data_IF_927944774119
#
_entry.id   IF_927944774119
#
_cell.length_a   1.000
_cell.length_b   1.000
_cell.length_c   1.000
_cell.angle_alpha   90.00
_cell.angle_beta   90.00
_cell.angle_gamma   90.00
#
_symmetry.space_group_name_H-M   'P 1'
#
loop_
_entity.id
_entity.type
_entity.pdbx_description
1 polymer ?
#
# COMPACT_ATOMS: atom_id res chain seq x y z
N UNK A 1 -23.78 -16.83 20.81
CA UNK A 1 -22.14 -16.20 20.40
C UNK A 1 -22.41 -16.50 18.61
N UNK A 2 -22.98 -15.31 18.41
CA UNK A 2 -23.00 -14.81 16.58
C UNK A 2 -21.82 -15.06 15.93
N UNK A 3 -21.83 -16.22 14.93
CA UNK A 3 -20.58 -16.14 13.64
C UNK A 3 -20.78 -15.31 13.25
N UNK A 4 -19.50 -14.08 13.09
CA UNK A 4 -19.31 -13.70 11.64
C UNK A 4 -18.70 -14.11 10.69
N UNK A 5 -19.39 -14.27 10.01
CA UNK A 5 -19.13 -14.77 8.21
C UNK A 5 -17.43 -14.23 8.19
N UNK A 6 -16.38 -14.51 7.96
CA UNK A 6 -15.49 -14.80 6.94
C UNK A 6 -15.51 -14.26 5.93
N UNK A 7 -16.04 -13.24 5.02
CA UNK A 7 -15.69 -12.92 3.99
C UNK A 7 -14.24 -12.88 3.07
N UNK A 8 -14.18 -14.21 2.35
CA UNK A 8 -12.85 -14.79 1.77
C UNK A 8 -13.38 -13.77 0.73
N UNK A 9 -12.58 -12.48 0.70
CA UNK A 9 -12.24 -11.33 -0.72
C UNK A 9 -11.25 -12.17 -1.61
N UNK A 10 -10.73 -13.80 -2.06
CA UNK A 10 -9.84 -14.02 -2.41
C UNK A 10 -10.48 -14.69 -3.78
N UNK A 11 -11.72 -14.01 -4.10
CA UNK A 11 -12.54 -14.71 -5.39
C UNK A 11 -12.25 -13.83 -6.90
N UNK A 12 -11.98 -12.99 -6.86
CA UNK A 12 -12.25 -12.04 -7.94
C UNK A 12 -11.57 -10.99 -8.38
N UNK A 13 -9.82 -11.01 -8.22
CA UNK A 13 -8.89 -10.41 -8.82
C UNK A 13 -8.27 -11.52 -10.58
N UNK A 14 -8.34 -10.67 -11.43
CA UNK A 14 -8.25 -11.97 -12.67
C UNK A 14 -6.43 -11.68 -12.45
N UNK A 15 -6.16 -12.73 -13.47
CA UNK A 15 -4.22 -12.88 -13.12
C UNK A 15 -4.17 -11.33 -14.15
N UNK A 16 -3.31 -10.83 -13.21
CA UNK A 16 -2.42 -9.58 -13.93
C UNK A 16 -1.57 -9.35 -15.06
N UNK A 17 -2.07 -9.60 -16.40
CA UNK A 17 -0.88 -9.93 -17.25
C UNK A 17 -0.86 -8.66 -18.25
N UNK A 18 0.00 -7.59 -18.19
CA UNK A 18 0.52 -6.70 -19.46
C UNK A 18 -0.67 -5.19 -19.73
N UNK A 19 -1.58 -5.76 -20.01
CA UNK A 19 -2.54 -4.72 -20.33
C UNK A 19 -3.87 -4.11 -20.05
N UNK A 20 -4.39 -5.31 -19.36
CA UNK A 20 -5.93 -4.96 -18.49
C UNK A 20 -5.54 -3.87 -17.41
N UNK A 21 -4.08 -4.08 -16.56
CA UNK A 21 -3.53 -3.28 -15.38
C UNK A 21 -3.44 -1.82 -15.71
N UNK A 22 -2.55 -1.34 -16.89
CA UNK A 22 -3.02 0.25 -17.85
C UNK A 22 -4.34 0.88 -17.72
N UNK A 23 -4.99 0.21 -18.08
CA UNK A 23 -6.83 0.90 -17.56
C UNK A 23 -6.33 1.71 -16.21
N UNK A 24 -6.51 0.75 -14.91
CA UNK A 24 -6.63 1.15 -14.27
C UNK A 24 -4.94 2.45 -13.56
N UNK A 25 -3.84 2.24 -13.75
CA UNK A 25 -2.83 2.91 -13.38
C UNK A 25 -1.55 2.80 -14.52
N UNK A 26 -0.68 3.55 -14.45
CA UNK A 26 0.60 3.68 -15.80
C UNK A 26 1.61 2.96 -14.76
N UNK A 27 2.44 2.22 -15.86
CA UNK A 27 3.24 1.65 -15.36
C UNK A 27 4.26 2.21 -14.03
N UNK A 28 4.43 3.41 -14.98
CA UNK A 28 5.07 4.53 -13.58
C UNK A 28 4.71 4.56 -12.13
N UNK A 29 2.95 4.98 -12.38
CA UNK A 29 2.49 4.78 -11.02
C UNK A 29 2.05 3.51 -10.38
N UNK A 30 2.35 2.83 -10.86
CA UNK A 30 2.40 1.71 -10.34
C UNK A 30 3.67 1.15 -9.77
N UNK A 31 4.60 1.82 -10.01
CA UNK A 31 5.91 1.78 -9.80
C UNK A 31 6.19 2.42 -8.16
N UNK A 32 5.23 3.42 -8.11
CA UNK A 32 5.68 4.30 -7.18
C UNK A 32 4.85 3.95 -5.72
N UNK A 33 2.87 3.29 -6.10
CA UNK A 33 2.43 2.60 -5.49
C UNK A 33 3.00 1.69 -4.33
N UNK A 34 3.54 0.60 -5.57
CA UNK A 34 4.66 -0.24 -4.54
C UNK A 34 5.54 -0.13 -3.92
N UNK A 35 6.24 1.15 -4.21
CA UNK A 35 7.13 1.77 -3.45
C UNK A 35 6.93 2.41 -1.87
N UNK A 36 5.66 2.82 -1.82
CA UNK A 36 4.91 3.47 -0.62
C UNK A 36 4.34 2.34 -0.37
N UNK A 37 3.73 1.06 -0.49
CA UNK A 37 3.34 0.10 -0.27
C UNK A 37 4.80 -1.23 1.15
N UNK A 38 5.81 -0.70 0.03
CA UNK A 38 7.18 -1.33 0.56
C UNK A 38 7.86 -0.50 2.37
N UNK A 39 6.80 0.61 1.90
CA UNK A 39 7.52 1.41 2.88
C UNK A 39 6.49 1.16 4.01
N UNK A 40 5.62 1.27 4.01
CA UNK A 40 4.29 0.77 5.05
C UNK A 40 4.25 -0.25 5.13
N UNK A 41 4.60 -1.24 4.56
CA UNK A 41 5.43 -2.80 5.46
C UNK A 41 6.20 -2.86 6.23
N UNK A 42 7.47 -2.41 5.61
CA UNK A 42 8.45 -2.19 6.96
C UNK A 42 8.24 -1.40 8.03
N UNK A 43 7.05 -0.21 7.75
CA UNK A 43 6.80 0.34 8.80
C UNK A 43 6.15 -0.51 9.85
N UNK A 44 5.03 -1.24 9.32
CA UNK A 44 4.07 -2.63 9.65
C UNK A 44 5.23 -3.42 10.59
N UNK A 45 5.90 -3.97 9.84
CA UNK A 45 6.96 -5.33 10.35
C UNK A 45 7.61 -4.57 11.11
N UNK A 46 7.84 -3.67 11.72
CA UNK A 46 8.75 -2.75 12.48
C UNK A 46 8.14 -2.14 13.91
N UNK A 47 6.81 -2.78 13.66
CA UNK A 47 5.74 -2.27 14.89
C UNK A 47 5.54 -0.46 14.77
N UNK A 48 5.95 -0.02 13.62
CA UNK A 48 5.52 1.51 13.86
C UNK A 48 3.94 1.87 12.94
N UNK A 49 3.35 3.34 13.29
CA UNK A 49 2.12 3.18 13.35
C UNK A 49 2.48 3.51 11.12
N UNK A 50 2.24 2.94 10.02
CA UNK A 50 2.23 3.30 8.72
C UNK A 50 0.59 3.53 8.69
N UNK A 51 -0.50 4.04 9.24
CA UNK A 51 -2.07 4.24 8.22
C UNK A 51 -1.87 5.17 7.72
N UNK A 52 -1.31 6.34 8.71
CA UNK A 52 -1.45 7.79 8.32
C UNK A 52 -0.75 8.08 6.78
N UNK A 53 0.69 6.99 6.62
CA UNK A 53 1.02 7.12 5.31
C UNK A 53 0.58 6.56 4.14
N UNK A 54 -0.29 5.54 4.43
CA UNK A 54 -1.11 4.85 3.41
C UNK A 54 -2.55 6.21 3.20
N UNK A 55 -3.30 6.93 4.48
CA UNK A 55 -4.45 7.59 4.30
C UNK A 55 -3.42 8.66 3.34
N UNK A 56 -2.59 9.15 3.64
CA UNK A 56 -1.58 10.55 2.17
C UNK A 56 -1.62 10.02 1.49
N UNK A 57 -1.31 8.62 0.94
CA UNK A 57 -1.39 8.49 -0.42
C UNK A 57 -3.25 7.78 -1.18
N UNK A 58 -3.59 7.77 -0.46
CA UNK A 58 -4.99 7.57 -0.69
C UNK A 58 -5.29 9.07 -1.28
N UNK A 59 -5.09 9.93 0.02
CA UNK A 59 -5.50 11.41 -0.56
C UNK A 59 -4.78 11.61 -1.57
N UNK A 60 -3.86 11.45 -1.86
CA UNK A 60 -2.70 12.42 -2.78
C UNK A 60 -3.48 11.55 -4.45
N UNK A 61 -3.65 10.75 -4.53
CA UNK A 61 -4.32 9.75 -6.36
C UNK A 61 -5.51 10.77 -5.89
N UNK A 62 -6.39 10.26 -4.85
CA UNK A 62 -7.54 11.29 -5.17
C UNK A 62 -7.33 12.73 -5.63
N UNK A 63 -6.77 13.71 -5.05
CA UNK A 63 -6.48 14.86 -5.74
C UNK A 63 -5.94 14.89 -6.85
N UNK A 64 -5.54 13.67 -7.67
CA UNK A 64 -4.65 14.07 -8.94
C UNK A 64 -5.78 13.33 -10.01
N UNK A 65 -7.30 13.32 -9.47
CA UNK A 65 -8.28 12.87 -10.06
C UNK A 65 -8.80 11.48 -10.68
N UNK A 66 -7.91 10.60 -9.86
CA UNK A 66 -8.11 8.81 -9.59
C UNK A 66 -9.60 8.77 -9.31
N UNK A 67 -10.48 7.82 -10.47
CA UNK A 67 -11.44 7.70 -10.17
C UNK A 67 -11.76 6.51 -9.03
N UNK A 68 -12.88 5.87 -8.58
CA UNK A 68 -13.16 4.89 -7.70
C UNK A 68 -12.03 3.65 -8.17
N UNK A 69 -12.70 2.78 -9.04
CA UNK A 69 -12.32 1.99 -9.41
C UNK A 69 -10.36 2.24 -9.70
N UNK A 70 -9.57 2.83 -9.47
CA UNK A 70 -8.56 3.41 -9.46
C UNK A 70 -8.37 3.52 -8.14
N UNK A 71 -8.68 4.23 -7.51
CA UNK A 71 -8.24 3.85 -5.87
C UNK A 71 -8.46 2.41 -5.60
N UNK A 72 -9.40 1.81 -5.75
CA UNK A 72 -9.70 0.42 -5.25
C UNK A 72 -8.68 -0.59 -5.66
N UNK A 73 -7.86 -0.16 -7.05
CA UNK A 73 -7.23 -1.15 -7.53
C UNK A 73 -5.85 -0.99 -6.82
N UNK A 74 -5.60 1.18 -6.41
CA UNK A 74 -3.77 1.40 -5.43
C UNK A 74 -4.08 0.87 -4.08
N UNK A 75 -5.31 0.78 -3.72
CA UNK A 75 -5.61 0.20 -1.84
C UNK A 75 -5.22 -1.31 -2.21
N UNK A 76 -5.70 -2.14 -2.86
CA UNK A 76 -5.05 -3.72 -3.14
C UNK A 76 -3.48 -4.21 -3.42
N UNK A 77 -3.44 -3.27 -4.64
CA UNK A 77 -2.12 -3.60 -4.76
C UNK A 77 -0.93 -2.77 -3.83
N UNK A 78 -1.51 -2.00 -2.85
CA UNK A 78 -0.62 -1.43 -1.46
C UNK A 78 -0.76 -2.41 -0.56
N UNK A 79 -2.20 -3.26 -0.40
CA UNK A 79 -2.12 -3.98 0.47
C UNK A 79 -1.11 -5.34 0.35
N UNK A 80 -1.85 -6.23 -0.82
CA UNK A 80 -0.94 -7.11 -1.04
C UNK A 80 0.57 -6.57 -1.65
N UNK A 81 1.24 -6.23 -1.13
CA UNK A 81 2.65 -5.29 -1.41
C UNK A 81 3.00 -5.37 -0.35
N UNK A 82 2.04 -4.25 0.58
CA UNK A 82 2.81 -4.37 1.87
C UNK A 82 2.60 -5.51 2.58
N UNK A 83 1.71 -6.61 2.44
CA UNK A 83 1.91 -7.96 3.40
C UNK A 83 2.40 -8.57 2.70
N UNK A 84 3.47 -8.85 1.69
CA UNK A 84 4.50 -9.66 1.09
C UNK A 84 5.84 -9.66 2.21
N UNK A 85 5.52 -8.22 3.16
CA UNK A 85 6.92 -7.91 3.95
C UNK A 85 7.03 -8.28 4.53
N UNK A 86 7.74 -9.70 5.10
CA UNK A 86 8.03 -10.45 6.53
C UNK A 86 9.30 -10.37 6.87
N UNK A 87 9.17 -9.22 7.90
CA UNK A 87 10.47 -9.44 8.61
C UNK A 87 11.11 -8.63 10.37
N UNK A 88 11.27 -9.88 10.98
CA UNK A 88 11.05 -10.29 12.49
C UNK A 88 12.66 -10.62 12.82
N UNK A 89 13.52 -10.42 14.02
CA UNK A 89 13.78 -9.27 14.20
C UNK A 89 14.06 -7.83 14.00
N UNK A 90 12.91 -6.33 13.69
CA UNK A 90 13.79 -5.58 13.79
C UNK A 90 14.86 -4.77 14.18
N UNK A 91 15.96 -4.32 13.91
CA UNK A 91 17.11 -3.58 14.51
C UNK A 91 16.68 -2.43 14.80
N UNK A 92 16.89 -1.76 16.50
CA UNK A 92 17.13 0.00 16.30
C UNK A 92 17.66 0.89 14.81
N UNK A 93 18.18 0.24 14.54
CA UNK A 93 18.56 1.25 13.01
C UNK A 93 17.70 0.96 11.84
N UNK A 94 16.79 -0.06 11.88
CA UNK A 94 16.16 -0.54 11.06
C UNK A 94 14.81 0.41 11.10
N UNK A 95 14.20 0.04 12.22
CA UNK A 95 12.99 0.95 12.63
C UNK A 95 13.47 2.44 12.63
N UNK A 96 14.13 2.85 12.70
CA UNK A 96 14.59 4.45 12.50
C UNK A 96 14.64 4.49 11.01
N UNK A 97 15.24 3.69 10.11
CA UNK A 97 15.07 4.24 8.91
C UNK A 97 13.53 4.09 8.35
N UNK A 98 12.83 3.08 8.55
CA UNK A 98 11.33 3.13 8.19
C UNK A 98 10.81 4.14 8.54
N UNK A 99 10.58 4.99 10.37
CA UNK A 99 10.21 5.77 10.43
C UNK A 99 10.23 7.12 9.66
N UNK A 100 11.57 7.18 9.45
CA UNK A 100 12.37 8.48 8.44
C UNK A 100 11.50 8.40 7.35
N UNK A 101 11.47 7.66 6.84
CA UNK A 101 10.64 6.50 5.22
C UNK A 101 9.39 6.90 5.23
N UNK A 102 8.87 6.79 6.26
CA UNK A 102 7.15 7.02 6.69
C UNK A 102 7.11 8.62 6.42
N UNK A 103 7.80 9.08 7.31
CA UNK A 103 7.57 10.85 7.33
C UNK A 103 8.44 11.71 6.36
N UNK A 104 9.14 10.86 5.49
CA UNK A 104 9.72 11.92 4.69
C UNK A 104 8.73 11.39 3.13
N UNK A 105 7.57 10.45 3.47
CA UNK A 105 6.89 10.10 1.94
C UNK A 105 5.71 10.79 2.44
N UNK A 106 4.93 10.62 3.69
CA UNK A 106 3.93 11.80 3.67
C UNK A 106 4.35 13.04 3.81
N UNK A 107 5.30 13.90 3.86
CA UNK A 107 5.58 15.01 3.49
C UNK A 107 5.96 15.27 2.19
N UNK A 108 5.89 14.16 0.77
CA UNK A 108 6.21 14.33 -0.32
C UNK A 108 4.81 14.28 -0.90
N UNK A 109 3.53 12.95 -0.39
CA UNK A 109 2.77 13.34 -1.10
C UNK A 109 1.66 14.22 -0.63
N UNK A 110 1.55 15.55 0.24
CA UNK A 110 1.24 16.78 0.51
C UNK A 110 1.54 17.75 -0.36
#
# INVERSE_FOLDING_TARGET
>A
MLAVPTISLVGALPPYHGDAQKRFVSDKDEWDIRRYAVISGRAEACGLDWQPHFKALMAHERANGRTEDQMTYIGVLHGMQSASIKDQPCSASKREKARKAVQGSINQLR
#
